data_IF_410554750818
#
_entry.id   IF_410554750818
#
_cell.length_a   1.000
_cell.length_b   1.000
_cell.length_c   1.000
_cell.angle_alpha   90.00
_cell.angle_beta   90.00
_cell.angle_gamma   90.00
#
_symmetry.space_group_name_H-M   'P 1'
#
loop_
_entity.id
_entity.type
_entity.pdbx_description
1 polymer ?
#
# COMPACT_ATOMS: atom_id res chain seq x y z
N UNK A 1 3.60 -7.85 6.42
CA UNK A 1 2.22 -8.17 5.16
C UNK A 1 2.07 -9.41 4.59
N UNK A 2 0.37 -9.23 4.83
CA UNK A 2 -0.32 -10.57 4.08
C UNK A 2 -0.12 -10.62 3.21
N UNK A 3 0.15 -11.79 2.64
CA UNK A 3 0.53 -12.22 0.83
C UNK A 3 -1.11 -12.02 -0.12
N UNK A 4 -0.94 -11.24 -1.08
CA UNK A 4 -1.97 -11.76 -1.97
C UNK A 4 -1.62 -13.02 -3.01
N UNK A 5 -2.20 -13.92 -2.98
CA UNK A 5 -1.98 -15.07 -4.07
C UNK A 5 -2.47 -14.93 -5.32
N UNK A 6 -3.93 -14.11 -5.64
CA UNK A 6 -3.92 -14.24 -6.69
C UNK A 6 -3.25 -13.46 -7.32
N UNK A 7 -3.00 -12.07 -7.13
CA UNK A 7 -1.76 -10.77 -7.60
C UNK A 7 -0.54 -11.70 -7.75
N UNK A 8 0.00 -12.54 -7.46
CA UNK A 8 1.39 -13.27 -7.18
C UNK A 8 0.89 -14.27 -8.75
N UNK A 9 -0.43 -15.18 -8.82
CA UNK A 9 -0.97 -15.86 -9.84
C UNK A 9 -0.78 -15.34 -11.28
N UNK A 10 -1.09 -13.83 -10.94
CA UNK A 10 -1.44 -12.98 -12.06
C UNK A 10 0.19 -12.86 -12.75
N UNK A 11 0.55 -12.26 -12.11
CA UNK A 11 2.37 -12.04 -12.18
C UNK A 11 2.53 -13.00 -13.31
N UNK A 12 2.72 -14.65 -12.09
CA UNK A 12 3.75 -15.88 -12.83
C UNK A 12 2.54 -15.96 -14.22
N UNK A 13 1.54 -15.78 -14.06
CA UNK A 13 0.88 -15.52 -16.01
C UNK A 13 1.29 -15.16 -16.64
N UNK A 14 1.08 -13.90 -16.92
CA UNK A 14 2.03 -12.95 -17.19
C UNK A 14 3.78 -13.69 -17.59
N UNK A 15 4.42 -13.66 -17.20
CA UNK A 15 5.66 -14.47 -17.09
C UNK A 15 5.83 -15.16 -18.13
N UNK A 16 5.36 -16.08 -18.07
CA UNK A 16 4.45 -17.60 -18.81
C UNK A 16 4.36 -17.14 -19.67
N UNK A 17 3.03 -16.05 -20.08
CA UNK A 17 3.37 -15.68 -21.45
C UNK A 17 4.22 -14.87 -21.85
N UNK A 18 4.64 -14.42 -21.97
CA UNK A 18 5.84 -13.38 -22.16
C UNK A 18 7.28 -14.45 -22.57
N UNK A 19 7.37 -15.76 -21.83
CA UNK A 19 7.95 -16.33 -22.11
C UNK A 19 7.82 -17.68 -23.39
N UNK A 20 6.64 -18.07 -23.11
CA UNK A 20 5.83 -18.37 -24.59
C UNK A 20 6.23 -17.69 -26.17
N UNK A 21 5.93 -16.07 -26.13
CA UNK A 21 5.96 -15.54 -27.40
C UNK A 21 7.55 -14.84 -26.85
N UNK A 22 8.40 -14.92 -26.46
CA UNK A 22 10.00 -14.98 -26.97
C UNK A 22 10.66 -15.73 -27.75
N UNK A 23 9.71 -17.65 -27.48
CA UNK A 23 10.37 -18.52 -27.89
C UNK A 23 10.14 -18.27 -29.76
N UNK A 24 8.94 -17.49 -29.97
CA UNK A 24 8.60 -17.61 -31.49
C UNK A 24 9.76 -16.41 -31.65
N UNK A 25 9.75 -15.26 -30.98
CA UNK A 25 10.61 -14.05 -31.39
C UNK A 25 11.78 -14.79 -32.02
N UNK A 26 12.62 -15.80 -31.13
CA UNK A 26 14.05 -16.17 -31.61
C UNK A 26 13.95 -17.40 -32.66
N UNK A 27 13.09 -17.13 -33.16
CA UNK A 27 12.41 -18.54 -34.14
C UNK A 27 12.74 -17.52 -35.25
N UNK A 28 12.07 -16.68 -35.22
CA UNK A 28 11.95 -15.09 -36.26
C UNK A 28 13.22 -14.72 -36.82
N UNK A 29 14.14 -14.71 -35.87
CA UNK A 29 15.27 -14.13 -35.87
C UNK A 29 16.44 -15.27 -36.32
N UNK A 30 16.06 -16.05 -36.17
CA UNK A 30 16.94 -17.65 -36.54
C UNK A 30 17.01 -17.75 -37.65
N UNK A 31 15.50 -17.64 -38.56
CA UNK A 31 14.80 -17.59 -39.66
C UNK A 31 15.67 -16.43 -40.60
N UNK A 32 15.56 -15.42 -40.04
CA UNK A 32 16.11 -14.23 -40.70
C UNK A 32 17.05 -14.39 -40.61
N UNK A 33 18.68 -14.53 -40.06
CA UNK A 33 19.79 -14.82 -40.08
C UNK A 33 20.27 -15.73 -41.21
N UNK A 34 19.40 -17.00 -41.28
CA UNK A 34 19.56 -17.77 -42.82
C UNK A 34 19.19 -17.20 -43.71
N UNK A 35 18.46 -16.43 -43.80
CA UNK A 35 17.98 -15.49 -44.96
C UNK A 35 19.65 -14.95 -45.00
N UNK A 36 20.34 -14.25 -44.46
CA UNK A 36 21.29 -13.57 -44.17
C UNK A 36 22.48 -14.09 -44.67
N UNK A 37 22.64 -15.35 -43.83
CA UNK A 37 23.75 -15.96 -44.03
C UNK A 37 23.78 -16.68 -45.97
N UNK A 38 22.54 -16.84 -46.51
CA UNK A 38 22.66 -17.44 -47.47
C UNK A 38 22.69 -15.83 -48.81
N UNK A 39 22.18 -14.79 -48.50
CA UNK A 39 22.54 -13.81 -49.02
C UNK A 39 24.39 -13.68 -48.58
N UNK A 40 25.38 -13.36 -47.76
CA UNK A 40 26.24 -13.47 -47.89
C UNK A 40 27.12 -14.57 -48.74
N UNK A 41 26.91 -15.52 -48.47
CA UNK A 41 27.00 -16.58 -49.68
C UNK A 41 26.85 -16.74 -51.00
N UNK A 42 25.92 -16.14 -51.43
CA UNK A 42 25.31 -15.81 -53.00
C UNK A 42 26.62 -14.39 -53.44
N UNK A 43 26.84 -13.37 -52.36
CA UNK A 43 27.81 -12.21 -52.72
C UNK A 43 29.46 -12.92 -53.19
N UNK A 44 29.72 -13.95 -51.73
CA UNK A 44 30.53 -14.77 -52.19
C UNK A 44 31.25 -15.39 -52.90
N UNK A 45 30.05 -15.82 -53.62
CA UNK A 45 29.86 -16.67 -55.48
C UNK A 45 29.96 -15.79 -56.54
N UNK A 46 29.55 -14.61 -56.14
CA UNK A 46 29.22 -13.81 -57.54
C UNK A 46 31.03 -13.60 -57.18
N UNK A 47 31.48 -12.48 -56.07
CA UNK A 47 32.46 -12.33 -56.00
C UNK A 47 33.81 -12.72 -56.66
N UNK A 48 33.65 -14.47 -56.52
CA UNK A 48 34.55 -15.70 -57.06
C UNK A 48 34.45 -15.30 -58.19
N UNK A 49 33.33 -15.92 -59.05
CA UNK A 49 33.28 -15.71 -60.86
C UNK A 49 33.59 -14.25 -60.90
N UNK A 50 33.48 -13.57 -60.72
CA UNK A 50 34.10 -12.01 -61.12
C UNK A 50 35.29 -12.05 -60.91
N UNK A 51 36.15 -12.77 -59.91
CA UNK A 51 37.92 -12.51 -59.43
C UNK A 51 38.19 -13.79 -60.73
N UNK A 52 37.70 -14.50 -60.74
CA UNK A 52 38.29 -15.77 -61.69
C UNK A 52 38.08 -15.96 -63.10
N UNK A 53 36.80 -15.68 -63.24
CA UNK A 53 36.29 -15.52 -64.14
C UNK A 53 35.76 -16.99 -64.81
N UNK A 54 35.23 -18.07 -63.98
CA UNK A 54 34.95 -19.04 -63.61
C UNK A 54 33.54 -19.10 -63.65
N UNK A 55 32.89 -20.04 -64.60
CA UNK A 55 31.07 -19.68 -64.33
C UNK A 55 31.00 -20.27 -63.15
N UNK A 56 29.57 -19.24 -62.34
CA UNK A 56 29.30 -20.13 -61.23
C UNK A 56 27.18 -19.81 -61.42
N UNK A 57 26.73 -19.86 -62.68
CA UNK A 57 25.69 -19.29 -62.67
C UNK A 57 25.03 -20.66 -62.34
N UNK A 58 25.20 -21.69 -62.19
CA UNK A 58 24.47 -22.44 -61.32
C UNK A 58 24.26 -23.00 -59.58
N UNK A 59 25.33 -22.53 -59.03
CA UNK A 59 25.89 -22.10 -57.52
C UNK A 59 24.95 -21.42 -57.50
N UNK A 60 24.91 -19.81 -57.80
CA UNK A 60 24.00 -18.33 -57.97
C UNK A 60 22.89 -18.89 -58.14
N UNK A 61 22.47 -20.01 -58.81
CA UNK A 61 20.97 -20.16 -58.96
C UNK A 61 20.37 -21.10 -58.33
N UNK A 62 21.03 -21.99 -57.54
CA UNK A 62 20.82 -22.90 -56.72
C UNK A 62 20.53 -22.19 -55.13
N UNK A 63 21.53 -21.05 -54.70
CA UNK A 63 21.23 -19.78 -53.41
C UNK A 63 20.37 -19.39 -53.35
N UNK A 64 19.91 -18.86 -55.00
CA UNK A 64 18.31 -17.97 -54.91
C UNK A 64 17.50 -18.74 -54.74
N UNK A 65 17.40 -19.53 -55.08
CA UNK A 65 16.51 -20.88 -55.10
C UNK A 65 15.68 -21.35 -53.31
N UNK A 66 17.29 -21.41 -52.87
CA UNK A 66 17.53 -21.43 -51.26
C UNK A 66 16.88 -20.09 -50.42
N UNK A 67 17.41 -19.39 -51.09
CA UNK A 67 17.17 -17.60 -50.29
C UNK A 67 15.46 -17.81 -50.34
N UNK A 68 15.06 -17.61 -51.68
CA UNK A 68 13.23 -17.93 -51.83
C UNK A 68 12.51 -18.70 -51.10
N UNK A 69 13.04 -20.37 -50.83
CA UNK A 69 12.74 -21.00 -49.48
C UNK A 69 12.60 -20.26 -47.71
N UNK A 70 14.17 -19.88 -47.72
CA UNK A 70 14.41 -19.56 -46.79
C UNK A 70 13.37 -18.35 -46.49
N UNK A 71 13.12 -17.27 -47.14
CA UNK A 71 12.12 -15.84 -47.16
C UNK A 71 10.97 -16.19 -46.78
N UNK A 72 10.41 -17.52 -47.27
CA UNK A 72 8.60 -18.33 -47.31
C UNK A 72 8.96 -18.42 -45.82
N UNK A 73 9.98 -19.08 -45.26
CA UNK A 73 9.80 -19.83 -43.95
C UNK A 73 9.59 -18.40 -42.92
N UNK A 74 10.43 -17.38 -43.27
CA UNK A 74 10.41 -16.48 -42.45
C UNK A 74 9.41 -15.93 -42.14
N UNK A 75 8.50 -16.00 -43.21
CA UNK A 75 7.11 -15.19 -43.45
C UNK A 75 6.33 -16.23 -42.70
N UNK A 76 6.50 -17.43 -42.69
CA UNK A 76 5.14 -18.73 -41.91
C UNK A 76 6.02 -18.28 -40.40
N UNK A 77 7.05 -17.77 -40.07
CA UNK A 77 7.50 -17.70 -38.97
C UNK A 77 6.90 -16.58 -37.96
N UNK A 78 6.47 -15.46 -38.80
CA UNK A 78 6.06 -14.37 -38.29
C UNK A 78 4.79 -14.43 -38.30
N UNK A 79 4.16 -15.41 -38.86
CA UNK A 79 2.51 -15.83 -38.86
C UNK A 79 2.52 -16.76 -37.67
N UNK A 80 2.86 -17.46 -37.12
CA UNK A 80 3.47 -17.98 -36.35
C UNK A 80 3.85 -17.70 -35.02
N UNK A 81 4.63 -16.74 -35.08
CA UNK A 81 4.35 -15.49 -33.71
C UNK A 81 3.31 -14.82 -33.24
N UNK A 82 2.39 -14.27 -34.45
CA UNK A 82 1.25 -13.83 -34.65
C UNK A 82 0.35 -14.15 -33.78
N UNK A 83 0.38 -15.33 -34.52
CA UNK A 83 -0.66 -16.19 -33.88
C UNK A 83 -0.53 -16.61 -32.46
N UNK A 84 0.75 -16.83 -31.75
CA UNK A 84 1.16 -16.87 -30.56
C UNK A 84 0.98 -16.14 -29.85
N UNK A 85 1.25 -14.83 -29.97
CA UNK A 85 0.65 -13.62 -29.63
C UNK A 85 -1.08 -13.52 -29.56
N UNK A 86 -2.12 -13.49 -30.11
CA UNK A 86 -3.41 -13.66 -30.12
C UNK A 86 -3.69 -14.93 -29.11
N UNK A 87 -3.15 -15.95 -29.41
CA UNK A 87 -3.24 -17.07 -28.31
C UNK A 87 -3.56 -16.97 -26.78
N UNK A 88 -2.02 -16.35 -26.70
CA UNK A 88 -1.55 -15.75 -25.16
C UNK A 88 -2.52 -14.35 -24.17
N UNK A 89 -2.73 -13.72 -25.48
CA UNK A 89 -3.91 -12.69 -25.14
C UNK A 89 -5.39 -13.14 -25.36
N UNK A 90 -6.03 -14.19 -25.82
CA UNK A 90 -7.43 -14.52 -25.58
C UNK A 90 -7.50 -16.19 -24.86
N UNK A 91 -6.27 -16.28 -24.23
CA UNK A 91 -6.20 -17.31 -22.89
C UNK A 91 -7.62 -16.80 -22.29
N UNK A 92 -8.64 -17.61 -22.33
CA UNK A 92 -9.92 -16.96 -22.11
C UNK A 92 -10.12 -17.27 -20.23
N UNK A 93 -9.09 -18.40 -19.87
CA UNK A 93 -8.95 -18.95 -18.94
C UNK A 93 -7.56 -18.24 -17.83
N UNK A 94 -7.33 -17.08 -18.25
CA UNK A 94 -6.81 -15.94 -17.40
C UNK A 94 -6.80 -15.52 -16.48
N UNK A 95 -6.56 -15.12 -15.25
CA UNK A 95 -6.85 -14.23 -14.36
C UNK A 95 -6.89 -12.79 -14.99
N UNK A 96 -8.07 -12.33 -14.96
CA UNK A 96 -8.38 -10.80 -15.48
C UNK A 96 -7.82 -9.88 -14.21
N UNK A 97 -7.75 -8.56 -14.95
CA UNK A 97 -7.61 -7.18 -14.03
C UNK A 97 -8.98 -6.81 -13.06
N UNK A 98 -10.28 -7.54 -13.73
CA UNK A 98 -11.06 -7.37 -12.49
C UNK A 98 -11.22 -8.33 -11.77
N UNK A 99 -10.80 -9.69 -11.96
CA UNK A 99 -10.65 -10.58 -10.90
C UNK A 99 -10.23 -10.04 -9.88
N UNK A 100 -8.79 -9.30 -10.41
CA UNK A 100 -8.13 -8.91 -9.02
C UNK A 100 -8.60 -7.69 -8.06
N UNK A 101 -9.45 -6.78 -9.10
CA UNK A 101 -10.28 -5.92 -8.51
C UNK A 101 -11.37 -6.39 -7.57
N UNK A 102 -11.99 -7.38 -8.17
CA UNK A 102 -12.64 -8.34 -7.18
C UNK A 102 -12.16 -9.30 -6.23
N UNK A 103 -11.13 -9.53 -5.87
CA UNK A 103 -10.64 -10.27 -5.29
C UNK A 103 -9.83 -9.52 -3.84
N UNK A 104 -9.60 -8.24 -4.37
CA UNK A 104 -8.73 -7.26 -3.81
C UNK A 104 -10.10 -6.76 -2.41
N UNK A 105 -11.11 -6.37 -3.17
CA UNK A 105 -11.83 -5.85 -2.73
C UNK A 105 -13.08 -6.80 -1.42
N UNK A 106 -13.14 -8.42 -2.07
CA UNK A 106 -14.14 -8.67 -1.32
C UNK A 106 -13.24 -10.00 -0.65
N UNK A 107 -12.16 -10.62 -0.44
CA UNK A 107 -11.09 -11.26 -0.10
C UNK A 107 -10.25 -10.58 0.75
N UNK A 108 -8.68 -9.94 -0.54
CA UNK A 108 -7.51 -9.58 0.29
C UNK A 108 -7.98 -8.74 1.59
N UNK A 109 -8.63 -7.40 0.92
CA UNK A 109 -8.71 -6.37 2.01
C UNK A 109 -9.44 -6.67 3.43
N UNK A 110 -10.47 -7.29 3.15
CA UNK A 110 -11.37 -7.76 4.45
C UNK A 110 -10.16 -8.33 4.87
N UNK A 111 -9.95 -9.10 5.00
CA UNK A 111 -8.59 -10.24 5.45
C UNK A 111 -7.70 -9.26 6.54
N UNK A 112 -6.98 -8.37 5.48
CA UNK A 112 -6.02 -8.01 5.96
C UNK A 112 -6.61 -7.16 7.40
N UNK A 113 -7.57 -6.00 7.23
CA UNK A 113 -8.58 -5.69 8.28
C UNK A 113 -8.73 -6.25 9.59
N UNK A 114 -9.27 -7.07 8.93
CA UNK A 114 -9.10 -8.48 10.18
C UNK A 114 -8.31 -8.94 10.96
N UNK A 115 -7.12 -8.96 10.19
CA UNK A 115 -6.14 -9.48 11.40
C UNK A 115 -4.94 -8.95 11.35
N UNK A 116 -4.64 -7.49 10.72
CA UNK A 116 -3.83 -6.51 10.70
C UNK A 116 -4.60 -5.04 11.66
N UNK A 117 -5.02 -4.59 11.07
CA UNK A 117 -5.62 -3.50 11.07
C UNK A 117 -6.45 -2.96 12.33
N UNK A 118 -7.54 -4.41 12.47
CA UNK A 118 -8.90 -4.11 13.64
C UNK A 118 -7.74 -4.66 15.06
N UNK A 119 -6.78 -5.47 15.72
CA UNK A 119 -6.23 -5.11 16.38
C UNK A 119 -5.71 -3.94 17.11
N UNK A 120 -5.02 -3.16 15.79
CA UNK A 120 -5.14 -1.59 16.19
C UNK A 120 -5.85 -0.41 16.50
N UNK A 121 -7.06 -1.00 15.80
CA UNK A 121 -8.00 0.30 15.90
C UNK A 121 -8.53 -0.54 17.44
N UNK A 122 -8.93 -1.71 17.96
CA UNK A 122 -9.17 -1.78 19.42
C UNK A 122 -8.31 -1.45 20.16
N UNK A 123 -6.66 -1.20 19.77
CA UNK A 123 -5.63 -0.79 21.60
C UNK A 123 -6.04 0.96 21.08
N UNK A 124 -6.14 1.37 20.08
CA UNK A 124 -6.33 2.98 20.15
C UNK A 124 -7.89 2.88 20.70
N UNK A 125 -9.27 2.22 20.60
CA UNK A 125 -10.18 2.11 21.26
C UNK A 125 -10.14 2.00 23.16
N UNK A 126 -9.29 1.01 23.41
CA UNK A 126 -9.32 0.95 24.84
C UNK A 126 -8.32 2.14 25.38
N UNK A 127 -6.86 2.82 24.79
CA UNK A 127 -6.06 3.93 25.10
C UNK A 127 -7.48 4.70 25.31
N UNK A 128 -7.98 5.02 24.35
CA UNK A 128 -8.93 6.24 24.56
C UNK A 128 -9.96 6.02 25.51
N UNK A 129 -10.58 4.99 25.62
CA UNK A 129 -11.61 4.70 27.11
C UNK A 129 -10.57 4.77 28.42
N UNK A 130 -9.09 4.24 28.40
CA UNK A 130 -8.00 4.60 29.86
C UNK A 130 -8.42 6.27 29.59
N UNK A 131 -7.71 6.81 28.96
CA UNK A 131 -7.45 8.31 28.74
C UNK A 131 -8.66 8.81 29.67
N UNK A 132 -9.88 8.87 29.11
CA UNK A 132 -10.84 9.73 29.42
C UNK A 132 -11.50 9.09 30.73
N UNK A 133 -11.45 7.69 31.20
CA UNK A 133 -11.56 7.46 32.10
C UNK A 133 -10.38 8.23 33.13
N UNK A 134 -9.40 8.43 33.16
CA UNK A 134 -8.54 8.96 34.23
C UNK A 134 -8.52 10.41 34.33
N UNK A 135 -8.66 11.07 33.09
CA UNK A 135 -10.04 12.15 33.28
C UNK A 135 -10.62 12.53 33.82
N UNK A 136 -12.02 12.20 34.11
CA UNK A 136 -13.02 11.65 34.67
C UNK A 136 -12.71 11.79 36.02
N UNK A 137 -11.72 10.71 36.55
CA UNK A 137 -11.30 10.25 37.91
C UNK A 137 -10.86 11.73 38.46
N UNK A 138 -10.29 12.07 37.30
CA UNK A 138 -9.42 13.25 38.07
C UNK A 138 -10.24 14.44 38.65
N UNK A 139 -11.53 14.89 37.44
CA UNK A 139 -12.24 15.77 37.91
C UNK A 139 -13.30 15.36 38.81
N UNK A 140 -13.48 14.29 39.16
CA UNK A 140 -14.38 13.24 40.39
C UNK A 140 -13.62 14.02 41.73
N UNK A 141 -12.49 14.12 41.72
CA UNK A 141 -11.18 14.00 42.83
C UNK A 141 -11.08 16.13 43.02
N UNK A 142 -10.85 16.35 41.68
CA UNK A 142 -11.59 17.90 41.91
C UNK A 142 -12.59 18.54 42.65
N UNK A 143 -13.86 17.86 42.32
CA UNK A 143 -15.10 18.09 42.59
C UNK A 143 -14.99 17.78 44.47
N UNK A 144 -14.41 16.28 45.23
CA UNK A 144 -14.15 16.37 46.34
C UNK A 144 -13.49 16.95 47.15
N UNK A 145 -12.07 17.36 46.71
CA UNK A 145 -11.49 18.33 47.29
C UNK A 145 -11.52 20.13 46.75
N UNK A 146 -13.09 20.11 46.09
CA UNK A 146 -13.12 21.70 46.30
C UNK A 146 -13.55 22.47 46.91
N UNK A 147 -14.34 21.68 47.45
CA UNK A 147 -14.95 22.85 49.27
C UNK A 147 -13.78 23.12 50.04
N UNK A 148 -12.18 21.83 50.40
CA UNK A 148 -11.22 22.63 50.87
C UNK A 148 -10.55 23.24 50.43
N UNK A 149 -10.43 23.18 49.18
CA UNK A 149 -9.71 24.30 48.68
C UNK A 149 -10.40 25.78 48.72
N UNK A 150 -11.73 25.86 48.55
CA UNK A 150 -12.78 27.32 49.05
C UNK A 150 -12.54 27.80 50.14
N UNK A 151 -13.01 26.70 51.21
CA UNK A 151 -12.59 26.77 52.62
C UNK A 151 -10.81 27.67 52.42
N UNK A 152 -9.70 26.60 52.24
CA UNK A 152 -8.41 27.28 52.15
C UNK A 152 -7.97 28.98 51.65
N UNK A 153 -8.49 29.10 50.68
CA UNK A 153 -8.76 30.43 49.82
C UNK A 153 -9.50 31.23 50.45
N UNK A 154 -10.93 31.08 51.42
CA UNK A 154 -10.89 31.89 52.29
C UNK A 154 -10.29 32.55 53.49
N UNK A 155 -9.67 31.32 54.04
CA UNK A 155 -8.89 31.75 54.90
C UNK A 155 -7.80 32.42 54.57
N UNK A 156 -7.33 32.30 53.49
CA UNK A 156 -6.09 33.38 53.02
C UNK A 156 -6.32 34.67 52.34
N UNK A 157 -7.82 34.99 52.35
CA UNK A 157 -8.29 36.75 51.93
C UNK A 157 -8.94 37.09 53.04
N UNK A 158 -8.78 36.16 54.43
CA UNK A 158 -10.07 36.85 55.53
C UNK A 158 -8.64 36.87 56.90
N UNK A 159 -7.36 36.31 56.82
CA UNK A 159 -6.55 36.35 57.76
C UNK A 159 -5.84 37.85 57.80
N UNK A 160 -5.76 38.68 58.48
CA UNK A 160 -4.98 39.57 58.79
C UNK A 160 -3.65 39.57 59.28
N UNK A 161 -2.34 39.59 59.08
CA UNK A 161 -1.37 39.57 59.42
C UNK A 161 -0.37 41.13 59.80
N UNK A 162 -0.29 40.85 61.19
CA UNK A 162 0.15 41.96 61.93
C UNK A 162 -0.53 43.26 61.23
N UNK A 163 -2.15 43.31 61.85
CA UNK A 163 -2.57 44.62 61.84
C UNK A 163 -2.77 44.92 60.19
N UNK A 164 -2.32 44.62 59.32
CA UNK A 164 -2.58 44.57 57.47
C UNK A 164 -2.89 43.66 57.00
N UNK A 165 -3.70 43.83 56.19
CA UNK A 165 -3.98 43.35 55.18
C UNK A 165 -3.33 42.21 53.81
N UNK A 166 -2.31 41.78 54.48
CA UNK A 166 -1.44 40.87 53.32
C UNK A 166 -1.88 40.05 52.87
N UNK A 167 -2.32 39.61 51.55
CA UNK A 167 -2.69 38.30 50.89
C UNK A 167 -1.72 37.29 50.96
N UNK A 168 -2.08 36.24 51.73
CA UNK A 168 -1.28 34.99 52.12
C UNK A 168 -1.40 34.15 50.35
N UNK A 169 -0.41 34.29 49.31
CA UNK A 169 -0.31 33.54 48.65
C UNK A 169 -2.05 32.84 48.21
N UNK A 170 -1.95 32.96 47.27
CA UNK A 170 -3.68 32.01 47.06
C UNK A 170 -3.13 30.52 46.69
N UNK A 171 -3.84 29.75 47.69
CA UNK A 171 -3.69 28.55 47.63
C UNK A 171 -4.03 28.06 45.67
N UNK A 172 -3.44 26.99 45.54
CA UNK A 172 -3.20 26.78 43.69
C UNK A 172 -4.06 25.53 44.18
N UNK A 173 -5.19 25.68 43.42
CA UNK A 173 -6.33 24.74 43.01
C UNK A 173 -5.66 23.29 42.43
N UNK A 174 -5.73 22.16 42.78
CA UNK A 174 -5.36 20.63 43.32
C UNK A 174 -4.78 20.30 41.83
N UNK A 175 -5.39 20.63 40.64
CA UNK A 175 -4.99 20.04 39.50
C UNK A 175 -4.13 21.04 38.34
N UNK A 176 -4.11 22.29 39.08
CA UNK A 176 -3.24 23.48 38.81
C UNK A 176 -1.50 23.53 38.69
N UNK A 177 -1.61 22.29 40.01
CA UNK A 177 -0.17 22.17 39.94
C UNK A 177 0.62 21.00 39.90
N UNK A 178 -0.35 20.31 39.14
CA UNK A 178 -0.15 19.01 38.55
C UNK A 178 0.99 19.18 37.45
N UNK A 179 2.08 19.01 36.87
CA UNK A 179 3.03 18.97 35.11
C UNK A 179 1.95 17.93 35.07
N UNK A 180 0.79 18.25 34.42
CA UNK A 180 0.27 17.07 33.24
C UNK A 180 1.19 17.45 31.91
N UNK A 181 1.48 16.15 31.31
CA UNK A 181 1.94 16.12 30.36
C UNK A 181 0.98 16.34 29.41
N UNK A 182 0.45 17.70 28.76
CA UNK A 182 -0.24 18.77 28.03
C UNK A 182 -1.16 17.90 27.56
N UNK A 183 -2.16 18.02 28.15
CA UNK A 183 -3.88 17.51 27.18
C UNK A 183 -4.01 19.02 26.87
N UNK A 184 -3.97 18.55 25.43
CA UNK A 184 -4.44 20.46 24.92
C UNK A 184 -5.53 20.80 25.37
N UNK A 185 -6.02 21.78 25.19
CA UNK A 185 -7.15 22.73 25.49
C UNK A 185 -8.28 22.35 24.02
N UNK A 186 -7.94 21.51 23.01
CA UNK A 186 -8.51 20.90 22.12
C UNK A 186 -9.26 19.51 22.68
N UNK A 187 -8.06 18.90 23.27
CA UNK A 187 -8.78 17.69 24.03
C UNK A 187 -9.93 17.90 24.91
N UNK A 188 -9.61 18.83 25.71
CA UNK A 188 -10.83 19.40 26.55
C UNK A 188 -12.30 19.83 25.81
N UNK A 189 -11.76 20.64 24.70
CA UNK A 189 -13.14 21.09 24.24
C UNK A 189 -14.00 20.24 23.59
N UNK A 190 -13.20 18.78 23.24
CA UNK A 190 -13.97 17.88 22.30
C UNK A 190 -14.41 17.13 23.29
N UNK A 191 -14.40 17.10 24.72
CA UNK A 191 -14.97 16.76 25.59
C UNK A 191 -16.14 17.39 26.26
N UNK A 192 -16.08 18.97 26.64
CA UNK A 192 -16.72 19.98 27.03
C UNK A 192 -18.04 19.86 26.06
N UNK A 193 -17.70 20.09 24.92
CA UNK A 193 -18.92 20.32 23.72
C UNK A 193 -19.79 19.29 24.14
N UNK A 194 -19.26 17.85 24.29
CA UNK A 194 -20.31 16.60 24.74
C UNK A 194 -20.69 16.87 25.99
N UNK A 195 -20.29 17.50 27.29
CA UNK A 195 -20.70 17.30 28.47
C UNK A 195 -21.89 18.42 28.91
N UNK A 196 -21.63 19.82 28.59
CA UNK A 196 -22.67 20.78 28.53
C UNK A 196 -23.90 20.46 28.33
N UNK A 197 -24.10 19.62 26.76
CA UNK A 197 -25.23 18.78 26.32
C UNK A 197 -25.97 18.05 27.06
N UNK A 198 -25.32 17.02 27.72
CA UNK A 198 -25.99 15.59 27.46
C UNK A 198 -25.76 15.38 29.38
N UNK A 199 -25.46 15.55 29.76
CA UNK A 199 -24.81 15.36 31.47
C UNK A 199 -23.64 14.18 31.33
N UNK A 200 -22.48 14.15 31.94
CA UNK A 200 -21.55 12.89 32.46
C UNK A 200 -22.05 11.98 30.89
N UNK A 201 -22.10 11.91 30.00
CA UNK A 201 -22.13 10.73 29.24
C UNK A 201 -20.32 11.23 28.22
N UNK A 202 -19.98 9.96 28.08
CA UNK A 202 -18.41 9.93 27.03
C UNK A 202 -18.90 9.98 25.34
N UNK A 203 -17.77 10.34 24.89
CA UNK A 203 -18.45 9.80 23.53
C UNK A 203 -18.95 8.79 23.38
N UNK A 204 -19.67 8.37 22.14
CA UNK A 204 -20.09 7.15 21.68
C UNK A 204 -18.94 5.76 21.79
N UNK A 205 -19.97 4.76 22.19
CA UNK A 205 -18.84 3.85 22.52
C UNK A 205 -17.95 3.62 23.46
N UNK A 206 -17.53 4.65 24.40
CA UNK A 206 -16.65 4.28 25.65
C UNK A 206 -17.56 4.51 26.88
N UNK A 207 -17.82 3.36 27.61
CA UNK A 207 -18.33 3.35 28.70
C UNK A 207 -17.61 3.42 30.30
N UNK A 208 -18.03 4.19 30.85
CA UNK A 208 -17.43 4.71 31.82
C UNK A 208 -17.17 3.48 33.27
N UNK A 209 -16.12 3.34 33.84
CA UNK A 209 -15.72 2.49 34.68
C UNK A 209 -15.55 2.77 35.74
N UNK A 210 -16.32 2.91 36.41
CA UNK A 210 -16.59 4.01 38.41
C UNK A 210 -15.31 2.47 38.86
N UNK A 211 -14.04 3.23 39.29
CA UNK A 211 -13.72 2.54 40.25
C UNK A 211 -12.44 1.39 40.01
N UNK A 212 -11.85 2.05 38.93
CA UNK A 212 -10.81 0.64 38.43
C UNK A 212 -9.72 0.91 39.41
N UNK A 213 -9.57 0.17 40.26
CA UNK A 213 -8.12 -0.08 40.96
C UNK A 213 -6.73 0.13 40.57
#
# INVERSE_FOLDING_TARGET
MKKWDLYNQYLVQGEEGAKTVQKYVEQVDKAEKKVNDLKIKLDEVFSIEVTSGVDKSSEKAKLRADIEAAEKEVAAKIEERSKAHEIVSNQGHSIKRTDLVLDYLNHYRPAVVASEVAPLVQKLEDARSTYFNALFDLYDKQDEYHEVYRIANEIARTTPINGSYYSVSNPVDFINDIKTAVISRNDIWESEDRIDHTGKELPSGIKRIKGAK
#
